data_IF_237115693601
#
_entry.id   IF_237115693601
#
_cell.length_a   1.000
_cell.length_b   1.000
_cell.length_c   1.000
_cell.angle_alpha   90.00
_cell.angle_beta   90.00
_cell.angle_gamma   90.00
#
_symmetry.space_group_name_H-M   'P 1'
#
loop_
_entity.id
_entity.type
_entity.pdbx_description
1 polymer ?
#
# COMPACT_ATOMS: atom_id res chain seq x y z
N UNK A 1 2.14 -8.37 10.58
CA UNK A 1 3.16 -7.36 10.93
C UNK A 1 4.45 -8.36 11.67
N UNK A 2 3.79 -9.07 12.88
CA UNK A 2 5.14 -9.95 13.72
C UNK A 2 6.14 -10.46 12.97
N UNK A 3 6.07 -10.60 11.79
CA UNK A 3 7.31 -10.65 10.58
C UNK A 3 7.70 -10.07 10.48
N UNK A 4 7.48 -8.78 9.88
CA UNK A 4 7.94 -7.72 9.88
C UNK A 4 9.36 -7.03 10.76
N UNK A 5 8.60 -6.97 12.01
CA UNK A 5 9.36 -6.73 13.56
C UNK A 5 10.02 -7.98 13.31
N UNK A 6 10.79 -9.08 12.14
CA UNK A 6 11.83 -9.77 12.54
C UNK A 6 11.18 -10.91 13.86
N UNK A 7 10.38 -11.32 13.90
CA UNK A 7 9.64 -12.53 14.50
C UNK A 7 9.77 -13.91 13.52
N UNK A 8 10.02 -14.75 13.86
CA UNK A 8 9.56 -15.74 12.70
C UNK A 8 8.41 -16.38 12.18
N UNK A 9 7.96 -16.37 10.81
CA UNK A 9 7.14 -17.21 10.57
C UNK A 9 7.04 -18.31 10.46
N UNK A 10 6.11 -19.48 10.23
CA UNK A 10 6.13 -20.38 10.15
C UNK A 10 5.44 -20.97 8.56
N UNK A 11 6.19 -21.31 7.27
CA UNK A 11 5.43 -21.33 6.58
C UNK A 11 4.44 -23.03 6.36
N UNK A 12 3.41 -22.90 5.11
CA UNK A 12 2.63 -23.93 5.19
C UNK A 12 3.56 -25.40 4.95
N UNK A 13 4.29 -25.51 4.16
CA UNK A 13 5.58 -26.70 4.23
C UNK A 13 6.08 -26.72 5.54
N UNK A 14 5.76 -26.30 6.76
CA UNK A 14 6.42 -26.24 8.32
C UNK A 14 7.38 -25.87 8.47
N UNK A 15 8.49 -25.46 7.30
CA UNK A 15 9.69 -24.24 7.46
C UNK A 15 9.71 -23.50 8.17
N UNK A 16 10.25 -22.46 8.85
CA UNK A 16 10.42 -21.22 9.71
C UNK A 16 11.73 -20.17 9.11
N UNK A 17 11.03 -19.39 8.74
CA UNK A 17 11.61 -18.26 8.15
C UNK A 17 11.86 -16.88 9.01
N UNK A 18 12.71 -16.30 8.47
CA UNK A 18 12.66 -15.46 9.45
C UNK A 18 13.66 -14.31 8.32
N UNK A 19 13.28 -12.80 8.36
CA UNK A 19 13.71 -11.60 7.80
C UNK A 19 15.13 -11.59 8.86
N UNK A 20 16.78 -10.79 7.71
CA UNK A 20 17.65 -11.07 8.31
C UNK A 20 17.76 -9.81 9.21
N UNK A 21 16.73 -8.75 8.62
CA UNK A 21 16.82 -7.37 9.86
C UNK A 21 15.31 -7.50 9.90
N UNK A 22 14.56 -6.57 11.04
CA UNK A 22 13.01 -5.84 11.18
C UNK A 22 13.11 -5.06 10.06
N UNK A 23 11.83 -4.69 10.18
CA UNK A 23 11.97 -3.99 8.98
C UNK A 23 11.31 -1.97 9.80
N UNK A 24 11.71 -0.91 9.12
CA UNK A 24 11.56 0.33 9.86
C UNK A 24 10.01 0.02 9.94
N UNK A 25 8.88 -0.13 8.81
CA UNK A 25 7.41 -0.02 8.55
C UNK A 25 7.16 -1.26 7.52
N UNK A 26 5.89 -1.31 8.02
CA UNK A 26 5.29 -2.38 7.14
C UNK A 26 4.02 -2.20 6.65
N UNK A 27 3.04 -2.45 5.72
CA UNK A 27 1.43 -2.53 5.35
C UNK A 27 1.03 -3.81 4.96
N UNK A 28 -0.05 -4.53 5.93
CA UNK A 28 -0.64 -5.66 5.19
C UNK A 28 -2.06 -5.35 4.70
N UNK A 29 -1.95 -5.31 3.19
CA UNK A 29 -2.87 -5.05 2.34
C UNK A 29 -3.84 -6.03 1.27
N UNK A 30 -4.89 -6.61 2.16
CA UNK A 30 -5.65 -8.01 1.61
C UNK A 30 -6.27 -7.37 0.68
N UNK A 31 -7.01 -7.75 -0.35
CA UNK A 31 -7.90 -7.55 -1.35
C UNK A 31 -9.16 -6.82 -0.57
N UNK A 32 -9.59 -5.82 -0.52
CA UNK A 32 -10.56 -5.24 -0.47
C UNK A 32 -12.13 -5.44 -0.91
N UNK A 33 -12.25 -6.15 -2.02
CA UNK A 33 -12.98 -6.73 -2.69
C UNK A 33 -13.68 -8.24 -2.17
N UNK A 34 -12.91 -9.00 -1.83
CA UNK A 34 -13.38 -9.89 -0.93
C UNK A 34 -13.30 -9.89 0.59
N UNK A 35 -13.05 -8.36 1.36
CA UNK A 35 -13.53 -8.14 2.58
C UNK A 35 -14.81 -9.08 3.41
N UNK A 36 -15.97 -9.22 2.15
CA UNK A 36 -17.26 -9.74 2.45
C UNK A 36 -16.85 -11.40 2.79
N UNK A 37 -16.42 -12.06 1.85
CA UNK A 37 -15.96 -13.46 2.40
C UNK A 37 -15.44 -13.91 3.03
N UNK A 38 -13.72 -13.42 3.15
CA UNK A 38 -13.10 -13.49 4.41
C UNK A 38 -13.18 -13.25 5.48
N UNK A 39 -14.51 -12.58 5.88
CA UNK A 39 -15.09 -12.35 7.27
C UNK A 39 -16.23 -13.16 7.15
N UNK A 40 -17.14 -13.83 6.57
CA UNK A 40 -18.19 -14.32 6.31
C UNK A 40 -17.79 -16.00 6.23
N UNK A 41 -16.83 -16.24 5.66
CA UNK A 41 -16.44 -17.77 5.59
C UNK A 41 -15.17 -18.15 6.85
N UNK A 42 -15.25 -16.73 7.71
CA UNK A 42 -14.64 -17.16 9.37
C UNK A 42 -15.52 -16.88 10.28
N UNK A 43 -16.20 -16.84 10.39
CA UNK A 43 -17.95 -16.59 10.95
C UNK A 43 -18.50 -18.09 10.99
N UNK A 44 -18.85 -18.26 12.29
CA UNK A 44 -19.33 -19.86 12.80
C UNK A 44 -21.09 -19.69 11.89
N UNK A 45 -21.22 -18.54 11.79
CA UNK A 45 -22.70 -18.57 11.54
C UNK A 45 -22.38 -19.20 9.91
N UNK A 46 -21.70 -18.55 9.01
CA UNK A 46 -21.82 -19.07 7.51
C UNK A 46 -20.69 -20.50 7.25
N UNK A 47 -20.05 -21.34 8.66
CA UNK A 47 -19.46 -22.42 8.24
C UNK A 47 -19.97 -23.08 7.56
N UNK A 48 -21.42 -23.36 7.90
CA UNK A 48 -21.70 -24.59 7.07
C UNK A 48 -22.49 -24.35 5.67
N UNK A 49 -22.21 -22.74 5.32
CA UNK A 49 -22.75 -22.48 3.80
C UNK A 49 -21.52 -23.32 2.46
N UNK A 50 -22.59 -23.53 1.44
CA UNK A 50 -21.37 -24.64 0.50
C UNK A 50 -20.51 -23.37 0.15
N UNK A 51 -20.52 -22.65 -0.21
CA UNK A 51 -19.55 -20.98 -0.60
C UNK A 51 -18.57 -21.50 0.32
N UNK A 52 -18.30 -20.57 0.97
CA UNK A 52 -17.73 -21.24 2.45
C UNK A 52 -16.72 -22.70 2.64
N UNK A 53 -17.50 -23.35 2.70
CA UNK A 53 -17.54 -25.07 2.58
C UNK A 53 -16.07 -25.12 1.31
N UNK A 54 -17.08 -25.02 0.36
CA UNK A 54 -15.93 -25.53 -0.76
C UNK A 54 -14.25 -24.50 -0.86
N UNK A 55 -14.12 -22.90 -0.29
CA UNK A 55 -13.51 -22.17 -0.08
C UNK A 55 -11.90 -23.20 0.84
N UNK A 56 -12.53 -23.22 1.99
CA UNK A 56 -11.97 -23.98 3.03
C UNK A 56 -11.01 -25.55 2.44
N UNK A 57 -12.01 -26.45 1.81
CA UNK A 57 -11.69 -27.26 0.84
C UNK A 57 -10.65 -26.98 -0.10
N UNK A 58 -10.50 -26.31 -0.76
CA UNK A 58 -9.69 -25.57 -2.16
C UNK A 58 -8.74 -25.25 -1.41
N UNK A 59 -8.63 -24.49 -0.21
CA UNK A 59 -7.23 -23.98 0.56
C UNK A 59 -6.60 -25.04 1.39
N UNK A 60 -7.47 -26.20 1.79
CA UNK A 60 -7.30 -27.11 2.31
C UNK A 60 -6.17 -28.09 1.47
N UNK A 61 -6.65 -28.62 0.31
CA UNK A 61 -5.55 -29.05 -1.17
C UNK A 61 -4.70 -28.00 -1.20
N UNK A 62 -4.67 -27.05 -0.46
CA UNK A 62 -3.31 -26.18 -1.27
C UNK A 62 -3.83 -25.46 -3.13
N UNK A 63 -5.01 -25.67 -3.13
CA UNK A 63 -4.64 -25.22 -4.90
C UNK A 63 -5.55 -23.92 -4.72
N UNK A 64 -4.53 -22.50 -4.02
CA UNK A 64 -4.67 -21.68 -4.32
C UNK A 64 -5.19 -20.78 -5.50
N UNK A 65 -4.58 -21.68 -6.74
CA UNK A 65 -5.21 -21.45 -8.11
C UNK A 65 -6.53 -21.78 -8.69
N UNK A 66 -7.27 -22.61 -7.95
CA UNK A 66 -8.87 -22.65 -8.00
C UNK A 66 -9.60 -21.60 -7.08
N UNK A 67 -9.15 -21.21 -6.07
CA UNK A 67 -9.64 -20.41 -5.07
C UNK A 67 -9.03 -18.97 -6.10
N UNK A 68 -8.17 -18.68 -6.35
CA UNK A 68 -7.97 -17.20 -7.18
C UNK A 68 -9.05 -17.24 -8.60
N UNK A 69 -9.15 -18.50 -9.36
CA UNK A 69 -9.76 -18.59 -10.63
C UNK A 69 -11.29 -18.31 -10.34
N UNK A 70 -11.84 -18.56 -9.36
CA UNK A 70 -12.61 -19.61 -9.34
C UNK A 70 -14.20 -18.29 -8.56
N UNK A 71 -13.18 -18.09 -7.37
CA UNK A 71 -13.80 -17.05 -6.09
C UNK A 71 -13.49 -15.68 -6.40
N UNK A 72 -12.38 -15.03 -6.53
CA UNK A 72 -11.48 -13.98 -6.66
C UNK A 72 -11.73 -12.76 -8.24
N UNK A 73 -11.18 -13.90 -9.11
CA UNK A 73 -11.08 -13.00 -10.56
C UNK A 73 -12.89 -13.43 -11.17
N UNK A 74 -13.85 -13.95 -10.80
CA UNK A 74 -15.25 -13.37 -11.22
C UNK A 74 -15.47 -12.44 -10.94
N UNK A 75 -15.25 -11.59 -9.18
CA UNK A 75 -15.57 -10.74 -8.91
C UNK A 75 -14.76 -9.23 -9.38
N UNK A 76 -13.44 -9.78 -9.88
CA UNK A 76 -12.21 -8.45 -10.44
C UNK A 76 -12.38 -7.96 -11.74
N UNK A 77 -12.79 -9.58 -12.21
CA UNK A 77 -11.75 -9.94 -13.61
C UNK A 77 -13.22 -8.99 -15.04
N UNK A 78 -14.45 -8.14 -14.70
CA UNK A 78 -14.97 -7.63 -15.56
C UNK A 78 -14.95 -6.59 -15.39
N UNK A 79 -15.02 -5.88 -16.63
CA UNK A 79 -15.28 -4.59 -16.51
C UNK A 79 -16.40 -3.65 -15.81
N UNK A 80 -17.35 -4.55 -15.34
CA UNK A 80 -18.62 -4.43 -14.62
C UNK A 80 -18.17 -5.33 -13.81
N UNK A 81 -17.75 -5.20 -12.87
CA UNK A 81 -17.48 -6.38 -11.73
C UNK A 81 -18.76 -6.56 -10.65
N UNK A 82 -18.80 -7.52 -9.93
CA UNK A 82 -19.54 -8.49 -9.35
C UNK A 82 -19.75 -8.61 -7.82
N UNK A 83 -20.02 -8.60 -6.94
CA UNK A 83 -20.46 -8.78 -5.69
C UNK A 83 -20.35 -10.39 -5.16
N UNK A 84 -19.40 -11.20 -4.45
CA UNK A 84 -19.51 -12.54 -3.89
C UNK A 84 -21.19 -13.17 -4.21
N UNK A 85 -21.35 -14.10 -4.85
CA UNK A 85 -22.51 -15.18 -4.85
C UNK A 85 -22.99 -14.98 -3.43
N UNK A 86 -21.82 -15.39 -2.07
CA UNK A 86 -22.77 -14.98 -0.89
C UNK A 86 -23.41 -14.11 -0.44
N UNK A 87 -23.19 -12.53 -0.82
CA UNK A 87 -24.15 -11.89 -0.92
C UNK A 87 -25.41 -11.67 -1.91
N UNK A 88 -26.03 -12.73 -2.39
CA UNK A 88 -27.26 -12.97 -2.97
C UNK A 88 -28.12 -14.02 -1.88
N UNK A 89 -27.32 -14.36 -1.04
CA UNK A 89 -28.23 -15.36 -0.15
C UNK A 89 -28.82 -14.21 1.09
N UNK A 90 -30.23 -14.51 1.27
CA UNK A 90 -30.93 -13.94 2.20
C UNK A 90 -30.63 -13.61 3.73
N UNK A 91 -30.85 -12.74 3.97
CA UNK A 91 -30.25 -12.71 5.70
C UNK A 91 -28.97 -12.39 5.78
N UNK A 92 -28.13 -12.26 4.52
CA UNK A 92 -26.40 -12.16 4.56
C UNK A 92 -26.21 -10.58 4.54
N UNK A 93 -25.74 -9.75 5.45
CA UNK A 93 -25.56 -8.34 5.58
C UNK A 93 -23.67 -8.30 5.27
N UNK A 94 -23.82 -8.20 3.55
CA UNK A 94 -22.12 -8.43 3.61
C UNK A 94 -21.62 -6.86 3.86
N UNK A 95 -22.31 -5.76 3.92
CA UNK A 95 -21.93 -4.37 3.53
C UNK A 95 -21.43 -4.20 5.77
N UNK A 96 -21.89 -5.12 6.47
CA UNK A 96 -21.23 -4.95 7.72
C UNK A 96 -20.49 -6.16 7.88
N UNK A 97 -20.24 -7.14 7.19
CA UNK A 97 -19.56 -7.86 7.12
C UNK A 97 -17.93 -7.54 6.01
N UNK A 98 -18.10 -6.45 5.43
CA UNK A 98 -17.00 -5.63 4.81
C UNK A 98 -16.49 -4.57 5.59
N UNK A 99 -17.25 -4.12 6.52
CA UNK A 99 -16.87 -2.90 7.38
C UNK A 99 -16.25 -3.73 8.94
N UNK A 100 -16.55 -4.87 9.40
CA UNK A 100 -16.15 -5.23 10.14
C UNK A 100 -14.75 -6.43 9.78
N UNK A 101 -14.14 -6.19 8.69
CA UNK A 101 -13.05 -7.16 7.91
C UNK A 101 -12.53 -5.91 7.90
N UNK A 102 -12.66 -4.34 7.78
CA UNK A 102 -11.52 -3.59 7.60
C UNK A 102 -11.50 -2.94 8.99
N UNK A 103 -12.27 -3.21 10.09
CA UNK A 103 -11.89 -2.82 11.46
C UNK A 103 -10.82 -4.02 12.07
N UNK A 104 -10.98 -5.29 11.42
CA UNK A 104 -10.09 -5.89 11.84
C UNK A 104 -8.89 -5.88 11.02
N UNK A 105 -8.57 -5.30 10.31
CA UNK A 105 -7.15 -4.77 9.51
C UNK A 105 -6.58 -3.47 10.01
N UNK A 106 -7.64 -2.89 10.26
CA UNK A 106 -7.23 -1.46 11.36
C UNK A 106 -7.10 -1.73 12.63
N UNK A 107 -7.57 -2.63 13.16
CA UNK A 107 -7.01 -3.33 14.54
C UNK A 107 -5.72 -3.71 14.59
N UNK A 108 -5.27 -4.41 13.82
CA UNK A 108 -3.66 -5.37 13.80
C UNK A 108 -3.07 -4.40 13.31
N UNK A 109 -3.13 -2.94 12.09
CA UNK A 109 -2.29 -2.64 12.21
C UNK A 109 -1.60 -2.18 13.01
N UNK A 110 -2.64 -0.57 14.24
CA UNK A 110 -3.30 -0.15 15.03
C UNK A 110 -2.54 -0.89 16.68
N UNK A 111 -2.63 -2.45 16.91
CA UNK A 111 -1.70 -3.20 17.99
C UNK A 111 -0.64 -3.14 17.43
N UNK A 112 -0.32 -3.17 16.31
CA UNK A 112 1.62 -3.23 15.70
C UNK A 112 2.18 -2.49 15.67
N UNK A 113 1.62 -0.84 15.63
CA UNK A 113 2.25 -0.01 15.37
C UNK A 113 2.96 0.55 17.12
N UNK A 114 4.20 1.11 17.14
CA UNK A 114 5.44 1.33 17.94
C UNK A 114 5.85 2.75 17.74
N UNK A 115 5.39 4.08 17.84
CA UNK A 115 6.12 5.02 17.68
C UNK A 115 7.22 5.56 17.86
N UNK A 116 8.17 5.43 16.69
CA UNK A 116 9.41 5.43 16.63
C UNK A 116 10.25 4.26 16.78
N UNK A 117 9.64 2.93 16.91
CA UNK A 117 10.44 1.60 16.73
C UNK A 117 10.12 1.26 15.50
N UNK A 118 8.54 1.25 15.17
CA UNK A 118 8.29 0.01 13.98
C UNK A 118 6.82 1.36 13.44
N UNK A 119 6.36 1.89 12.16
CA UNK A 119 5.13 2.52 12.00
C UNK A 119 4.28 0.68 10.84
N UNK A 120 3.22 0.94 11.39
CA UNK A 120 2.19 -0.33 11.15
C UNK A 120 0.60 0.97 10.31
N UNK A 121 1.44 0.51 8.73
CA UNK A 121 0.03 0.91 7.96
C UNK A 121 -0.88 0.54 8.05
N UNK A 122 -2.22 1.29 7.85
CA UNK A 122 -3.43 1.18 7.88
C UNK A 122 -3.67 1.19 6.27
N UNK A 123 -4.11 -0.40 5.95
CA UNK A 123 -4.28 -0.25 4.52
C UNK A 123 -4.95 -1.53 3.49
N UNK A 124 -4.92 -1.78 2.02
CA UNK A 124 -5.88 -2.20 1.89
C UNK A 124 -5.47 -2.21 -0.04
N UNK A 125 -5.83 -3.51 -0.42
CA UNK A 125 -5.50 -3.36 -2.10
C UNK A 125 -6.75 -3.33 -2.89
N UNK A 126 -7.07 -2.19 -3.39
CA UNK A 126 -8.18 -2.42 -4.41
C UNK A 126 -7.70 -2.79 -6.01
N UNK A 127 -8.40 -4.14 -6.33
CA UNK A 127 -8.10 -4.56 -6.98
C UNK A 127 -8.00 -4.76 -8.43
N UNK A 128 -8.82 -3.78 -9.34
CA UNK A 128 -8.99 -3.53 -10.35
C UNK A 128 -8.83 -5.02 -11.76
N UNK A 129 -8.91 -5.81 -12.25
CA UNK A 129 -8.53 -6.54 -12.95
C UNK A 129 -9.31 -6.70 -14.31
N UNK A 130 -9.76 -6.17 -15.39
CA UNK A 130 -10.60 -5.86 -16.10
C UNK A 130 -9.96 -6.37 -17.78
N UNK A 131 -10.36 -7.62 -17.37
CA UNK A 131 -9.97 -8.48 -18.78
C UNK A 131 -8.77 -9.20 -18.37
N UNK A 132 -8.31 -9.24 -16.94
CA UNK A 132 -7.36 -9.57 -16.57
C UNK A 132 -6.12 -9.06 -16.30
N UNK A 133 -6.23 -7.60 -16.62
CA UNK A 133 -5.09 -6.53 -17.06
C UNK A 133 -4.51 -5.89 -15.50
N UNK A 134 -3.77 -5.92 -14.67
CA UNK A 134 -3.68 -5.64 -13.46
C UNK A 134 -3.44 -3.98 -13.20
N UNK A 135 -4.91 -3.19 -12.65
CA UNK A 135 -4.97 -2.03 -12.35
C UNK A 135 -5.00 -1.72 -10.86
N UNK A 136 -4.14 -3.43 -10.18
CA UNK A 136 -3.98 -2.53 -9.04
C UNK A 136 -3.41 -1.80 -8.31
N UNK A 137 -4.07 -1.49 -7.05
CA UNK A 137 -3.48 -0.26 -5.82
C UNK A 137 -3.31 -0.50 -4.38
N UNK A 138 -2.08 -0.40 -3.84
CA UNK A 138 -2.21 -0.52 -2.20
C UNK A 138 -2.68 0.98 -1.58
N UNK A 139 -3.74 0.84 -1.09
CA UNK A 139 -3.92 1.91 -0.39
C UNK A 139 -3.70 2.31 1.13
N UNK A 140 -3.10 3.39 1.16
CA UNK A 140 -2.28 3.26 2.22
C UNK A 140 -2.55 4.86 3.19
N UNK A 141 -2.52 4.44 4.32
CA UNK A 141 -3.56 5.69 5.51
C UNK A 141 -2.50 5.98 5.98
N UNK A 142 -2.56 7.51 6.26
CA UNK A 142 -1.26 8.28 7.57
C UNK A 142 -1.29 8.06 8.60
N UNK A 143 -2.67 7.94 8.83
CA UNK A 143 -2.83 7.75 10.59
C UNK A 143 -4.08 6.86 10.59
N UNK A 144 -4.64 6.55 11.98
CA UNK A 144 -5.64 5.68 12.27
C UNK A 144 -6.89 6.16 12.02
N UNK A 145 -6.54 7.89 11.60
CA UNK A 145 -8.37 8.79 11.09
C UNK A 145 -8.38 8.01 9.29
N UNK A 146 -9.36 7.04 8.99
CA UNK A 146 -9.51 6.45 8.03
C UNK A 146 -11.12 5.98 7.55
N UNK A 147 -11.55 6.44 6.42
CA UNK A 147 -13.07 5.94 6.20
C UNK A 147 -13.44 4.65 7.21
N UNK A 148 -14.75 4.72 6.93
CA UNK A 148 -15.77 3.68 7.70
C UNK A 148 -16.00 2.34 6.80
N UNK A 149 -14.92 2.40 5.92
CA UNK A 149 -15.18 1.22 5.02
C UNK A 149 -14.16 1.46 3.73
N UNK A 150 -13.39 0.15 3.55
CA UNK A 150 -12.27 0.30 2.63
C UNK A 150 -12.93 0.33 1.24
N UNK A 151 -12.77 0.47 0.68
CA UNK A 151 -12.94 1.04 -1.22
C UNK A 151 -12.63 -0.14 -2.23
N UNK A 152 -13.33 -0.76 -2.75
CA UNK A 152 -12.92 -2.43 -3.57
C UNK A 152 -13.23 -1.47 -5.10
N UNK A 153 -12.90 -2.41 -5.95
CA UNK A 153 -13.56 -2.43 -7.17
C UNK A 153 -14.78 -3.16 -8.17
N UNK A 154 -15.19 -3.92 -7.03
CA UNK A 154 -16.95 -3.77 -7.35
C UNK A 154 -17.87 -2.89 -6.96
N UNK A 155 -17.59 -2.02 -6.09
CA UNK A 155 -18.30 -0.71 -5.94
C UNK A 155 -17.87 1.03 -6.54
N UNK A 156 -16.52 0.76 -6.70
CA UNK A 156 -15.76 1.56 -6.71
C UNK A 156 -14.90 1.17 -8.42
N UNK A 157 -15.86 0.98 -9.35
CA UNK A 157 -15.03 0.21 -11.02
C UNK A 157 -14.28 0.86 -11.86
N UNK A 158 -13.58 1.89 -11.21
CA UNK A 158 -12.84 2.67 -11.76
C UNK A 158 -11.62 3.07 -10.90
N UNK A 159 -9.86 3.74 -11.38
CA UNK A 159 -9.40 4.47 -10.65
C UNK A 159 -10.19 5.64 -10.20
N UNK A 160 -10.98 6.49 -11.31
CA UNK A 160 -11.57 7.53 -11.34
C UNK A 160 -12.78 7.87 -10.20
N UNK A 161 -13.18 7.13 -9.37
CA UNK A 161 -14.12 6.54 -8.59
C UNK A 161 -13.71 6.38 -7.55
N UNK A 162 -12.75 5.39 -7.49
CA UNK A 162 -11.79 5.13 -6.16
C UNK A 162 -11.36 6.49 -5.82
N UNK A 163 -10.79 7.51 -6.47
CA UNK A 163 -10.29 8.47 -6.22
C UNK A 163 -10.82 10.06 -5.38
N UNK A 164 -12.53 9.19 -6.07
CA UNK A 164 -13.62 10.26 -5.77
C UNK A 164 -14.00 10.00 -4.40
N UNK A 165 -13.94 8.59 -3.93
CA UNK A 165 -14.31 8.74 -2.76
C UNK A 165 -13.40 8.81 -1.69
N UNK A 166 -12.02 8.27 -2.14
CA UNK A 166 -10.93 9.26 -1.35
C UNK A 166 -11.05 10.36 -1.49
N UNK A 167 -11.51 11.35 -1.73
CA UNK A 167 -11.66 12.87 -1.91
C UNK A 167 -12.96 12.94 -1.52
N UNK A 168 -13.77 12.39 -0.98
CA UNK A 168 -15.22 12.88 -0.63
C UNK A 168 -14.87 12.18 0.97
N UNK A 169 -14.33 11.00 1.24
CA UNK A 169 -14.09 10.26 2.93
C UNK A 169 -12.88 10.68 3.38
N UNK A 170 -11.88 10.87 2.97
CA UNK A 170 -10.37 10.74 3.71
C UNK A 170 -10.07 12.23 3.48
N UNK A 171 -10.32 12.93 3.95
CA UNK A 171 -10.64 14.37 4.34
C UNK A 171 -9.22 14.94 5.40
N UNK A 172 -8.24 16.03 5.01
CA UNK A 172 -7.32 16.28 5.79
C UNK A 172 -7.38 16.89 7.00
N UNK A 173 -8.65 17.34 6.60
CA UNK A 173 -9.30 18.01 7.72
C UNK A 173 -9.53 17.83 9.17
N UNK A 174 -10.19 16.17 9.01
CA UNK A 174 -10.41 15.01 9.99
C UNK A 174 -9.12 14.38 9.53
N UNK A 175 -8.17 14.73 9.83
CA UNK A 175 -6.96 13.71 9.86
C UNK A 175 -6.53 12.75 9.00
N UNK A 176 -7.43 12.22 7.77
CA UNK A 176 -7.26 11.21 7.06
C UNK A 176 -6.29 12.31 5.74
N UNK A 177 -5.54 11.21 5.39
CA UNK A 177 -4.63 11.46 4.35
C UNK A 177 -3.91 10.07 3.72
N UNK A 178 -4.47 9.90 2.34
CA UNK A 178 -4.67 8.35 1.93
C UNK A 178 -3.23 8.33 0.59
N UNK A 179 -2.29 7.89 0.40
CA UNK A 179 -1.73 7.69 -0.69
C UNK A 179 -2.05 6.18 -1.34
N UNK A 180 -1.86 6.33 -2.96
CA UNK A 180 -2.17 5.32 -3.59
C UNK A 180 -0.87 5.04 -4.55
N UNK A 181 -1.07 3.45 -4.22
CA UNK A 181 0.51 2.79 -4.63
C UNK A 181 0.16 1.47 -6.19
N UNK A 182 -0.08 1.90 -6.95
CA UNK A 182 -0.37 1.30 -7.97
C UNK A 182 1.03 0.35 -8.14
N UNK A 183 0.44 -1.21 -8.51
CA UNK A 183 1.53 -2.23 -8.58
C UNK A 183 1.08 -3.23 -9.54
N UNK A 184 2.49 -4.00 -9.70
CA UNK A 184 2.21 -4.71 -11.04
C UNK A 184 1.86 -3.98 -12.71
N UNK A 185 2.32 -2.84 -13.09
CA UNK A 185 1.74 -2.22 -13.98
C UNK A 185 2.60 -2.69 -15.28
N UNK A 186 3.53 -4.04 -15.09
CA UNK A 186 3.84 -4.66 -15.80
C UNK A 186 2.93 -5.05 -16.59
N UNK A 187 1.56 -5.57 -15.90
CA UNK A 187 0.49 -6.33 -16.89
C UNK A 187 -0.75 -5.27 -16.71
N UNK A 188 -0.47 -3.95 -16.23
CA UNK A 188 -1.51 -3.19 -16.92
C UNK A 188 -2.25 -2.88 -18.19
N UNK A 189 -0.67 -3.26 -19.17
CA UNK A 189 -1.60 -3.65 -20.41
C UNK A 189 -2.07 -2.35 -21.22
N UNK A 190 -1.47 -0.93 -21.23
CA UNK A 190 -1.73 0.30 -21.62
C UNK A 190 -3.11 0.70 -20.65
N UNK A 191 -3.89 0.01 -20.26
CA UNK A 191 -4.76 0.78 -18.95
C UNK A 191 -4.32 1.36 -17.70
N UNK A 192 -5.21 1.63 -16.65
CA UNK A 192 -5.11 2.41 -15.41
C UNK A 192 -4.19 3.77 -15.41
N UNK A 193 -3.63 4.28 -16.62
CA UNK A 193 -2.74 5.57 -16.72
C UNK A 193 -3.51 6.28 -18.12
N UNK A 194 -4.44 6.78 -17.65
CA UNK A 194 -4.77 7.24 -19.35
C UNK A 194 -4.62 8.87 -18.92
N UNK A 195 -3.37 8.89 -18.91
CA UNK A 195 -3.14 10.72 -18.38
C UNK A 195 -3.47 12.00 -19.52
N UNK A 196 -3.14 11.54 -20.80
CA UNK A 196 -3.20 12.27 -21.93
C UNK A 196 -4.51 12.55 -22.26
N UNK A 197 -6.01 11.37 -21.84
CA UNK A 197 -7.05 11.80 -22.38
C UNK A 197 -7.77 12.08 -20.69
N UNK A 198 -7.39 11.85 -19.65
CA UNK A 198 -7.95 11.99 -18.16
C UNK A 198 -7.75 13.67 -18.54
N UNK A 199 -9.29 13.90 -17.68
CA UNK A 199 -9.67 15.57 -17.32
C UNK A 199 -8.77 16.09 -16.71
N UNK A 200 -8.61 17.20 -16.34
CA UNK A 200 -7.80 18.45 -15.02
C UNK A 200 -8.18 18.04 -13.55
N UNK A 201 -9.45 17.77 -13.57
CA UNK A 201 -9.48 17.34 -12.31
C UNK A 201 -8.93 15.87 -12.00
N UNK A 202 -9.19 14.95 -12.87
CA UNK A 202 -8.54 13.43 -12.73
C UNK A 202 -7.29 13.41 -12.60
N UNK A 203 -6.64 14.44 -13.42
CA UNK A 203 -4.71 14.43 -13.73
C UNK A 203 -4.50 14.98 -12.44
N UNK A 204 -4.99 15.88 -11.90
CA UNK A 204 -4.89 16.42 -10.39
C UNK A 204 -5.28 15.22 -9.27
N UNK A 205 -6.31 14.63 -9.11
CA UNK A 205 -6.33 13.45 -8.54
C UNK A 205 -5.11 12.29 -8.50
N UNK A 206 -4.57 11.95 -9.79
CA UNK A 206 -3.32 11.56 -9.65
C UNK A 206 -2.04 11.35 -9.29
N UNK A 207 -2.22 13.57 -9.34
CA UNK A 207 -0.95 13.60 -8.98
C UNK A 207 -0.90 14.24 -7.04
N UNK A 208 -2.43 13.64 -6.77
CA UNK A 208 -2.38 13.87 -5.32
C UNK A 208 -2.45 12.17 -4.98
N UNK A 209 -2.71 11.12 -5.22
CA UNK A 209 -2.59 9.97 -4.73
C UNK A 209 -1.47 8.60 -5.38
N UNK A 210 -1.55 8.53 -6.83
CA UNK A 210 -0.38 7.96 -7.53
C UNK A 210 0.75 8.71 -7.50
N UNK A 211 1.47 8.69 -6.26
CA UNK A 211 2.46 9.21 -6.61
C UNK A 211 4.05 8.75 -6.37
N UNK A 212 3.62 7.42 -6.51
CA UNK A 212 4.71 6.35 -6.09
C UNK A 212 4.27 5.38 -7.00
N UNK A 213 5.42 4.24 -7.36
CA UNK A 213 4.40 3.16 -8.43
C UNK A 213 5.77 2.13 -7.81
N UNK A 214 4.96 0.51 -7.97
CA UNK A 214 6.21 -0.56 -7.44
C UNK A 214 6.79 -0.46 -8.76
N UNK A 215 8.04 -0.70 -8.65
CA UNK A 215 8.94 -0.75 -9.80
C UNK A 215 9.36 -2.54 -10.07
N UNK A 216 9.09 -3.43 -9.03
CA UNK A 216 9.05 -4.63 -8.98
C UNK A 216 8.58 -5.37 -8.02
N UNK A 217 7.74 -6.52 -7.92
CA UNK A 217 7.53 -8.14 -7.49
C UNK A 217 7.74 -9.10 -8.07
N UNK A 218 6.93 -10.02 -7.03
CA UNK A 218 7.26 -11.94 -7.71
C UNK A 218 6.99 -11.62 -8.78
N UNK A 219 5.93 -11.06 -9.57
CA UNK A 219 5.40 -10.90 -10.87
C UNK A 219 6.19 -9.82 -11.91
N UNK A 220 7.56 -9.51 -11.61
CA UNK A 220 8.28 -9.75 -12.64
C UNK A 220 8.61 -7.79 -12.22
N UNK A 221 9.49 -7.21 -12.97
CA UNK A 221 9.89 -5.61 -13.06
C UNK A 221 8.65 -4.78 -13.65
N UNK A 222 8.36 -3.82 -13.36
CA UNK A 222 7.43 -2.94 -14.07
C UNK A 222 8.46 -1.65 -14.39
N UNK A 223 9.86 -1.68 -13.72
CA UNK A 223 10.44 -0.04 -14.71
C UNK A 223 10.84 -0.04 -15.48
N UNK A 224 10.86 -0.46 -16.98
CA UNK A 224 11.15 -0.55 -18.21
C UNK A 224 10.93 -1.91 -19.13
N UNK A 225 10.43 -1.82 -20.32
CA UNK A 225 10.44 -3.01 -20.75
C UNK A 225 11.37 -2.44 -22.33
N UNK A 226 11.93 -3.41 -23.04
CA UNK A 226 12.75 -2.81 -24.49
C UNK A 226 11.79 -2.31 -25.00
N UNK A 227 12.82 -1.56 -26.37
CA UNK A 227 12.34 -0.52 -27.40
C UNK A 227 11.45 -1.57 -28.45
N UNK A 228 11.45 -3.00 -28.38
CA UNK A 228 11.09 -3.81 -28.93
C UNK A 228 11.58 -4.98 -28.56
N UNK A 229 10.85 -6.22 -28.64
CA UNK A 229 10.99 -7.79 -28.25
C UNK A 229 12.64 -8.11 -28.55
N UNK A 230 12.97 -6.94 -29.66
CA UNK A 230 14.23 -8.06 -30.14
C UNK A 230 15.39 -7.62 -29.62
N UNK A 231 15.11 -6.33 -28.74
CA UNK A 231 16.15 -5.17 -28.41
C UNK A 231 16.87 -5.83 -27.31
N UNK A 232 18.47 -5.52 -27.38
CA UNK A 232 19.38 -6.32 -26.14
C UNK A 232 19.41 -5.32 -25.17
N UNK A 233 18.65 -4.70 -24.95
CA UNK A 233 18.51 -3.08 -23.92
C UNK A 233 19.22 -3.52 -22.73
N UNK A 234 20.23 -3.78 -22.14
CA UNK A 234 20.58 -3.66 -21.29
C UNK A 234 19.95 -3.63 -19.24
N UNK A 235 19.58 -2.18 -19.70
CA UNK A 235 19.37 -1.02 -18.81
C UNK A 235 18.05 -1.58 -18.71
N UNK A 236 17.02 -2.24 -19.48
CA UNK A 236 15.74 -3.36 -19.51
C UNK A 236 15.37 -4.61 -19.55
N UNK A 237 16.33 -5.25 -19.30
CA UNK A 237 16.40 -6.47 -19.37
C UNK A 237 16.43 -7.49 -17.81
N UNK A 238 15.58 -6.78 -16.55
CA UNK A 238 15.85 -6.99 -15.11
C UNK A 238 14.44 -7.95 -15.22
N UNK A 239 14.61 -9.13 -14.94
CA UNK A 239 12.61 -9.94 -14.15
C UNK A 239 11.80 -9.81 -15.21
N UNK A 240 11.83 -9.64 -16.85
CA UNK A 240 10.62 -9.28 -17.27
C UNK A 240 10.02 -10.61 -17.75
N UNK A 241 8.48 -10.13 -16.74
CA UNK A 241 7.29 -10.89 -16.82
C UNK A 241 6.87 -10.42 -17.84
N UNK A 242 5.88 -10.71 -18.88
CA UNK A 242 4.96 -10.65 -19.89
C UNK A 242 3.55 -11.23 -20.17
N UNK A 243 3.77 -12.37 -19.29
CA UNK A 243 2.87 -13.56 -19.91
C UNK A 243 2.12 -13.20 -17.99
N UNK A 244 0.92 -12.80 -18.25
CA UNK A 244 -0.29 -12.54 -17.43
C UNK A 244 -1.49 -13.87 -17.47
N UNK A 245 -1.33 -14.79 -16.64
CA UNK A 245 -2.71 -16.10 -17.00
C UNK A 245 -3.95 -15.57 -16.63
N UNK A 246 -4.24 -14.28 -15.60
CA UNK A 246 -5.49 -13.85 -15.55
C UNK A 246 -6.09 -13.10 -17.12
N UNK A 247 -5.20 -12.13 -17.58
CA UNK A 247 -5.30 -12.13 -18.95
C UNK A 247 -5.26 -13.45 -20.37
N UNK A 248 -4.76 -13.88 -20.16
CA UNK A 248 -4.92 -15.18 -20.91
C UNK A 248 -6.10 -15.80 -20.90
N UNK A 249 -6.82 -15.76 -19.85
CA UNK A 249 -7.81 -16.59 -19.14
C UNK A 249 -9.31 -16.01 -19.74
N UNK A 250 -9.55 -14.58 -19.30
CA UNK A 250 -10.54 -13.46 -19.61
C UNK A 250 -10.29 -12.69 -21.31
N UNK A 251 -9.44 -12.93 -21.66
CA UNK A 251 -8.99 -11.81 -22.90
C UNK A 251 -8.72 -12.92 -24.31
N UNK A 252 -8.09 -14.19 -23.62
CA UNK A 252 -7.68 -14.89 -24.63
C UNK A 252 -6.39 -14.50 -25.07
N UNK A 253 -5.90 -15.26 -26.50
CA UNK A 253 -4.34 -14.81 -26.93
C UNK A 253 -4.52 -13.21 -27.43
N UNK A 254 -3.25 -12.75 -27.09
CA UNK A 254 -3.13 -11.33 -28.01
C UNK A 254 -3.51 -11.46 -29.34
N UNK A 255 -4.51 -10.06 -29.99
CA UNK A 255 -4.76 -10.20 -31.01
C UNK A 255 -4.17 -8.66 -31.64
N UNK A 256 -4.30 -8.93 -33.03
CA UNK A 256 -3.57 -7.88 -33.82
C UNK A 256 -2.00 -7.47 -33.89
N UNK A 257 -1.76 -6.72 -34.40
CA UNK A 257 0.07 -6.52 -34.89
C UNK A 257 1.06 -6.42 -32.97
N UNK A 258 2.06 -7.33 -33.15
CA UNK A 258 2.84 -7.30 -32.46
C UNK A 258 3.48 -6.43 -31.56
N UNK A 259 3.62 -5.43 -32.68
CA UNK A 259 4.24 -4.46 -32.34
C UNK A 259 3.27 -3.43 -31.84
N UNK A 260 2.39 -2.93 -32.00
CA UNK A 260 1.24 -2.19 -31.21
C UNK A 260 1.01 -2.69 -30.11
N UNK A 261 1.09 -3.85 -30.11
CA UNK A 261 0.75 -4.82 -28.49
C UNK A 261 2.16 -4.66 -27.39
N UNK A 262 3.16 -4.62 -28.08
CA UNK A 262 4.40 -3.88 -27.11
C UNK A 262 4.54 -2.83 -26.88
N UNK A 263 4.00 -2.11 -27.76
CA UNK A 263 4.60 -0.58 -27.52
C UNK A 263 2.90 -0.27 -26.49
N UNK A 264 2.21 -0.88 -26.43
CA UNK A 264 1.29 -0.86 -25.25
C UNK A 264 1.49 -1.31 -24.18
N UNK A 265 2.01 -2.48 -24.33
CA UNK A 265 2.94 -3.49 -22.64
C UNK A 265 3.30 -2.18 -22.42
N UNK A 266 4.45 -1.85 -22.96
CA UNK A 266 5.39 -0.83 -22.47
C UNK A 266 4.99 0.51 -22.29
N UNK A 267 3.69 1.07 -22.18
CA UNK A 267 3.25 2.26 -21.90
C UNK A 267 2.90 2.18 -20.93
N UNK A 268 2.69 1.26 -20.02
CA UNK A 268 2.48 1.00 -18.71
C UNK A 268 3.40 0.95 -17.42
N UNK A 269 4.83 0.84 -18.30
CA UNK A 269 6.17 0.57 -17.17
C UNK A 269 6.52 1.92 -17.16
N UNK A 270 7.29 2.24 -15.95
CA UNK A 270 8.08 3.49 -15.24
C UNK A 270 8.01 4.35 -16.30
N UNK A 271 9.13 4.11 -16.95
CA UNK A 271 9.84 5.08 -17.78
C UNK A 271 9.11 5.30 -18.63
N UNK A 272 8.13 4.57 -19.01
CA UNK A 272 7.18 4.54 -20.02
C UNK A 272 6.13 5.70 -19.75
N UNK A 273 5.79 5.40 -18.90
CA UNK A 273 4.78 6.54 -17.89
C UNK A 273 5.35 8.10 -17.89
N UNK A 274 6.57 7.87 -17.40
CA UNK A 274 7.51 9.17 -16.95
C UNK A 274 7.65 9.79 -18.26
N UNK A 275 8.02 9.17 -19.44
CA UNK A 275 8.15 9.79 -20.53
C UNK A 275 6.74 10.40 -20.99
N UNK A 276 5.53 9.85 -20.84
CA UNK A 276 3.68 10.30 -21.26
C UNK A 276 4.08 11.21 -20.42
N UNK A 277 3.86 11.28 -18.93
CA UNK A 277 3.91 12.58 -18.17
C UNK A 277 4.85 14.06 -18.31
N UNK A 278 6.24 13.43 -18.97
CA UNK A 278 7.01 14.40 -19.55
C UNK A 278 6.68 15.23 -21.29
N UNK A 279 5.96 14.48 -21.49
CA UNK A 279 5.16 14.83 -23.19
C UNK A 279 4.25 15.66 -22.56
N UNK A 280 3.31 15.17 -21.99
CA UNK A 280 1.98 16.07 -21.50
C UNK A 280 2.62 17.02 -20.78
N UNK A 281 3.29 17.60 -19.60
CA UNK A 281 3.87 18.93 -19.73
C UNK A 281 4.32 19.99 -20.59
N UNK A 282 5.51 18.99 -21.92
CA UNK A 282 6.05 20.08 -22.44
C UNK A 282 4.30 20.47 -23.50
N UNK A 283 3.69 19.85 -23.95
CA UNK A 283 2.43 19.87 -24.85
C UNK A 283 1.66 21.04 -24.01
N UNK A 284 1.23 20.26 -22.59
CA UNK A 284 0.80 21.47 -21.93
C UNK A 284 1.32 23.32 -21.55
N UNK A 285 2.94 23.25 -21.86
CA UNK A 285 3.51 24.48 -21.94
C UNK A 285 3.64 25.20 -23.18
N UNK A 286 3.89 24.51 -24.45
CA UNK A 286 3.64 24.84 -25.84
C UNK A 286 2.47 25.29 -25.92
N UNK A 287 1.32 25.15 -25.45
CA UNK A 287 -0.20 25.30 -25.63
C UNK A 287 -0.41 26.71 -25.31
N UNK A 288 0.30 27.12 -23.56
CA UNK A 288 0.17 28.40 -22.88
C UNK A 288 1.26 29.44 -23.27
N UNK A 289 2.03 28.93 -23.54
CA UNK A 289 2.64 30.30 -24.46
C UNK A 289 2.34 30.67 -25.77
N UNK A 290 1.76 29.84 -26.69
CA UNK A 290 1.39 30.38 -28.11
C UNK A 290 -0.14 30.90 -28.03
N UNK A 291 -0.46 30.86 -26.33
CA UNK A 291 -1.75 31.41 -25.95
C UNK A 291 -1.37 32.73 -25.40
N UNK A 292 -0.17 32.94 -25.14
CA UNK A 292 0.76 34.25 -24.83
C UNK A 292 1.13 34.87 -26.07
N UNK A 293 1.13 34.22 -26.95
CA UNK A 293 2.11 35.18 -28.47
C UNK A 293 0.75 35.50 -29.51
N UNK A 294 -0.39 34.90 -29.22
CA UNK A 294 -1.96 35.84 -29.82
C UNK A 294 -2.06 37.52 -28.97
N UNK A 295 -0.82 37.95 -28.63
CA UNK A 295 -1.59 39.53 -28.04
C UNK A 295 -0.16 40.01 -28.21
N UNK A 296 0.17 41.66 -28.35
CA UNK A 296 0.99 42.24 -28.82
C UNK A 296 2.02 42.44 -29.77
N UNK A 297 1.90 42.68 -30.59
CA UNK A 297 2.86 43.50 -31.40
C UNK A 297 2.67 44.96 -31.13
N UNK A 298 4.25 45.07 -30.28
CA UNK A 298 4.65 46.17 -29.95
C UNK A 298 6.03 46.21 -29.47
N UNK A 299 7.06 46.75 -29.58
CA UNK A 299 8.49 46.01 -28.98
C UNK A 299 8.26 46.63 -27.63
N UNK A 300 8.88 45.56 -26.44
CA UNK A 300 9.33 45.81 -25.24
C UNK A 300 10.17 44.41 -24.76
N UNK A 301 11.65 44.80 -23.98
CA UNK A 301 12.56 43.67 -23.52
C UNK A 301 11.99 42.88 -22.66
N UNK A 302 12.45 41.37 -22.70
CA UNK A 302 12.48 40.52 -21.84
C UNK A 302 12.96 41.18 -20.46
N UNK A 303 11.92 40.75 -19.53
CA UNK A 303 12.26 40.29 -18.29
C UNK A 303 11.18 39.28 -17.66
N UNK A 304 11.85 37.73 -17.45
CA UNK A 304 10.86 37.36 -16.84
C UNK A 304 10.47 37.37 -15.03
N UNK A 305 9.41 37.38 -14.72
CA UNK A 305 8.93 37.23 -13.67
C UNK A 305 8.62 35.91 -12.57
N UNK A 306 9.43 35.23 -11.67
CA UNK A 306 9.36 34.15 -11.20
C UNK A 306 7.70 33.99 -10.74
N UNK A 307 7.36 32.38 -10.77
CA UNK A 307 6.11 32.42 -10.62
C UNK A 307 5.81 31.51 -9.04
N UNK A 308 5.04 32.86 -8.48
CA UNK A 308 4.22 32.62 -7.45
C UNK A 308 4.49 31.20 -6.73
N UNK A 309 4.83 31.66 -5.21
CA UNK A 309 4.62 30.95 -3.80
C UNK A 309 4.04 32.02 -2.90
N UNK A 310 3.06 31.81 -1.94
CA UNK A 310 2.19 32.68 -0.84
C UNK A 310 1.11 33.17 -1.13
N UNK A 311 -0.25 32.09 -1.52
CA UNK A 311 -1.18 33.02 -0.88
C UNK A 311 -2.22 31.98 0.08
N UNK A 312 -2.12 32.57 1.47
CA UNK A 312 -2.52 32.10 2.66
C UNK A 312 -3.36 33.19 3.46
N UNK A 313 -4.64 33.56 3.04
CA UNK A 313 -5.23 34.71 3.35
C UNK A 313 -5.82 34.79 5.20
N UNK A 314 -4.84 34.83 5.70
CA UNK A 314 -4.48 35.42 7.43
C UNK A 314 -4.74 36.84 7.36
N UNK A 315 -6.05 36.97 7.64
CA UNK A 315 -6.94 38.79 8.01
C UNK A 315 -6.22 38.93 9.44
N UNK A 316 -4.81 40.02 9.23
CA UNK A 316 -5.16 40.93 10.62
C UNK A 316 -4.85 42.31 9.97
N UNK A 317 -5.82 43.03 10.91
CA UNK A 317 -5.81 44.25 10.55
C UNK A 317 -4.73 45.10 11.97
N UNK A 318 -3.68 45.97 11.42
CA UNK A 318 -3.68 46.96 12.35
C UNK A 318 -4.18 48.05 13.33
N UNK A 319 -3.43 47.86 14.39
CA UNK A 319 -3.33 48.99 15.12
C UNK A 319 -2.56 49.63 16.40
N UNK A 320 -2.08 50.40 16.61
CA UNK A 320 -0.65 50.70 17.07
C UNK A 320 -0.25 51.00 18.72
N UNK A 321 0.84 50.99 19.01
CA UNK A 321 1.68 51.72 20.29
C UNK A 321 1.29 50.42 21.52
N UNK A 322 1.84 50.71 22.69
CA UNK A 322 3.37 50.92 22.56
C UNK A 322 3.78 50.21 24.47
N UNK A 323 4.91 50.65 24.44
CA UNK A 323 5.54 50.29 26.09
C UNK A 323 5.77 48.79 26.56
N UNK A 324 7.08 48.47 26.29
CA UNK A 324 7.74 47.95 27.37
C UNK A 324 6.99 47.77 28.88
N UNK A 325 7.41 45.73 29.02
CA UNK A 325 8.04 45.81 30.57
C UNK A 325 7.49 44.29 30.90
N UNK A 326 8.62 43.65 30.83
CA UNK A 326 8.97 42.82 32.58
C UNK A 326 8.59 41.55 32.04
N UNK A 327 9.25 40.67 32.63
CA UNK A 327 9.07 38.99 32.63
C UNK A 327 8.52 38.65 34.20
N UNK A 328 7.25 38.14 34.70
CA UNK A 328 6.83 37.76 35.71
C UNK A 328 6.21 36.31 35.62
N UNK A 329 6.67 35.57 36.57
CA UNK A 329 6.00 34.40 36.61
C UNK A 329 5.36 34.45 38.30
N UNK A 330 4.23 33.52 38.48
CA UNK A 330 3.64 32.97 39.56
C UNK A 330 2.91 32.20 39.49
N UNK A 331 2.68 31.47 40.10
CA UNK A 331 2.01 30.31 40.98
C UNK A 331 0.76 30.68 42.24
N UNK A 332 -0.12 30.25 41.70
CA UNK A 332 -1.54 30.24 42.80
C UNK A 332 -2.37 28.98 43.00
N UNK A 333 -2.46 28.39 44.22
CA UNK A 333 -3.22 27.35 44.20
C UNK A 333 -4.45 28.57 44.88
N UNK A 334 -5.52 27.62 44.80
CA UNK A 334 -6.44 27.66 45.71
C UNK A 334 -8.17 26.92 44.92
N UNK A 335 -8.81 26.46 44.95
CA UNK A 335 -9.64 25.44 45.87
C UNK A 335 -11.29 26.12 46.16
N UNK A 336 -11.90 24.73 45.90
CA UNK A 336 -13.15 24.40 46.34
C UNK A 336 -14.93 25.51 45.53
N UNK A 337 -15.48 25.37 45.82
CA UNK A 337 -16.84 24.32 46.50
C UNK A 337 -17.92 23.99 45.28
N UNK A 338 -18.60 22.91 45.17
CA UNK A 338 -20.29 22.87 44.95
C UNK A 338 -20.53 22.05 43.92
N UNK A 339 -20.74 20.08 43.94
CA UNK A 339 -21.99 19.89 44.64
C UNK A 339 -22.92 19.74 43.94
N UNK A 340 -23.61 19.03 43.43
CA UNK A 340 -24.63 18.02 43.59
C UNK A 340 -25.00 16.53 43.09
N UNK A 341 -25.60 16.14 43.79
CA UNK A 341 -25.44 14.35 43.59
C UNK A 341 -27.15 13.70 43.13
N UNK A 342 -26.78 12.66 42.57
CA UNK A 342 -27.98 11.91 42.74
C UNK A 342 -27.36 10.39 43.16
N UNK A 343 -27.50 9.28 42.91
CA UNK A 343 -27.56 7.78 43.58
C UNK A 343 -28.44 6.87 43.26
N UNK A 344 -27.91 5.87 43.52
CA UNK A 344 -28.45 4.39 42.62
C UNK A 344 -29.35 3.40 43.62
N UNK A 345 -30.01 2.04 43.32
CA UNK A 345 -29.52 0.86 43.97
C UNK A 345 -29.43 -0.20 42.34
N UNK A 346 -28.77 -1.23 42.28
CA UNK A 346 -28.16 -1.82 43.47
C UNK A 346 -27.47 -3.50 42.77
N UNK A 347 -26.55 -3.66 42.92
CA UNK A 347 -26.14 -5.56 43.26
C UNK A 347 -26.68 -6.38 44.38
N UNK A 348 -26.15 -7.44 44.10
CA UNK A 348 -25.39 -8.33 44.62
C UNK A 348 -24.93 -9.41 43.53
N UNK A 349 -24.56 -10.64 43.90
CA UNK A 349 -23.19 -10.78 45.01
C UNK A 349 -22.37 -12.07 44.06
N UNK A 350 -20.85 -12.10 44.20
CA UNK A 350 -20.01 -12.77 45.40
C UNK A 350 -19.68 -13.90 45.08
N UNK A 351 -18.91 -14.89 44.89
CA UNK A 351 -17.73 -15.82 45.23
C UNK A 351 -17.11 -15.85 44.14
N UNK A 352 -15.85 -16.50 44.70
CA UNK A 352 -14.71 -16.25 45.88
C UNK A 352 -13.65 -17.53 45.45
N UNK A 353 -12.41 -16.83 45.38
CA UNK A 353 -10.99 -17.26 45.65
C UNK A 353 -11.11 -18.93 45.61
N UNK A 354 -9.56 -19.17 44.66
CA UNK A 354 -8.99 -19.80 45.28
C UNK A 354 -6.82 -20.06 44.16
N UNK A 355 -5.85 -19.41 44.82
CA UNK A 355 -4.87 -20.27 44.50
C UNK A 355 -3.53 -20.80 43.28
N UNK A 356 -2.47 -20.46 43.31
CA UNK A 356 -1.46 -21.10 42.53
C UNK A 356 -1.09 -22.21 42.93
N UNK A 357 -0.39 -23.01 42.14
CA UNK A 357 0.81 -23.79 42.01
C UNK A 357 1.59 -23.99 40.85
N UNK A 358 2.99 -23.65 41.05
CA UNK A 358 3.70 -24.52 40.26
C UNK A 358 4.43 -25.33 40.40
N UNK A 359 4.65 -26.42 39.35
CA UNK A 359 4.91 -27.57 38.98
C UNK A 359 6.73 -28.02 38.38
N UNK A 360 7.36 -28.01 38.88
CA UNK A 360 8.43 -28.61 37.76
C UNK A 360 8.99 -29.82 37.49
N UNK A 361 8.90 -30.91 36.94
CA UNK A 361 9.62 -31.92 36.77
C UNK A 361 9.97 -32.80 34.89
N UNK A 362 11.41 -32.61 35.13
CA UNK A 362 12.05 -33.53 34.08
C UNK A 362 12.74 -35.04 35.33
N UNK A 363 12.94 -35.94 34.50
CA UNK A 363 13.73 -36.40 33.73
C UNK A 363 12.79 -37.78 33.20
N UNK A 364 13.60 -38.62 32.40
CA UNK A 364 15.02 -39.26 32.40
C UNK A 364 15.08 -39.70 30.55
N UNK A 365 16.27 -39.50 30.13
CA UNK A 365 17.05 -40.28 29.11
C UNK A 365 16.70 -41.53 28.45
N UNK A 366 16.79 -41.84 27.18
CA UNK A 366 17.54 -43.23 26.69
C UNK A 366 18.27 -42.82 25.24
N UNK A 367 19.09 -43.88 25.55
CA UNK A 367 20.00 -43.79 24.13
C UNK A 367 19.89 -45.25 23.43
N UNK A 368 19.98 -45.12 22.00
CA UNK A 368 20.96 -46.05 20.95
C UNK A 368 20.09 -45.44 19.83
N UNK A 369 21.09 -46.23 18.73
CA UNK A 369 22.48 -45.76 18.23
C UNK A 369 22.73 -46.05 16.76
N UNK A 370 23.60 -45.70 16.23
CA UNK A 370 24.18 -45.22 14.95
C UNK A 370 23.37 -46.09 13.92
N UNK A 371 23.34 -45.59 12.53
CA UNK A 371 24.35 -46.58 11.19
C UNK A 371 24.54 -45.39 10.23
N UNK A 372 25.38 -45.22 9.88
CA UNK A 372 26.58 -44.69 8.90
C UNK A 372 26.42 -43.92 7.24
N UNK A 373 26.84 -42.99 7.56
CA UNK A 373 28.20 -42.47 6.39
C UNK A 373 26.64 -41.91 5.02
N UNK A 374 27.57 -41.21 4.34
CA UNK A 374 27.62 -40.49 2.87
C UNK A 374 27.82 -38.85 2.30
N UNK A 375 29.32 -38.91 2.21
CA UNK A 375 29.96 -38.03 1.15
C UNK A 375 29.55 -36.66 1.54
N UNK A 376 30.84 -35.94 2.27
CA UNK A 376 31.09 -34.35 1.23
C UNK A 376 30.96 -34.98 -0.27
N UNK A 377 30.53 -33.64 -1.02
CA UNK A 377 30.73 -32.94 -2.07
C UNK A 377 31.19 -31.78 -2.44
N UNK A 378 32.95 -31.20 -2.58
CA UNK A 378 32.65 -29.80 -3.37
C UNK A 378 32.90 -29.96 -4.60
N UNK A 379 32.24 -29.03 -4.76
CA UNK A 379 32.26 -28.42 -6.38
C UNK A 379 32.77 -27.09 -6.72
N UNK A 380 34.05 -27.12 -6.99
CA UNK A 380 35.22 -26.35 -7.52
C UNK A 380 34.64 -25.45 -8.67
N UNK A 381 34.67 -24.28 -8.94
CA UNK A 381 34.05 -23.61 -10.10
C UNK A 381 34.86 -22.29 -10.34
N UNK A 382 36.07 -22.15 -11.29
CA UNK A 382 36.83 -21.18 -11.08
C UNK A 382 36.75 -19.52 -11.30
N UNK A 383 36.26 -18.80 -10.63
CA UNK A 383 36.31 -17.33 -10.85
C UNK A 383 37.73 -16.99 -12.25
N UNK A 384 36.82 -16.03 -13.13
CA UNK A 384 37.78 -14.94 -13.65
C UNK A 384 36.58 -13.80 -14.19
N UNK A 385 36.96 -12.91 -13.81
CA UNK A 385 38.28 -11.80 -13.46
C UNK A 385 38.24 -10.74 -14.27
N UNK A 386 37.20 -9.03 -13.33
CA UNK A 386 37.41 -8.09 -13.73
C UNK A 386 36.63 -7.68 -14.51
N UNK A 387 35.92 -6.14 -14.86
CA UNK A 387 35.85 -5.07 -14.70
C UNK A 387 34.71 -4.39 -13.29
N UNK A 388 35.29 -3.08 -12.82
CA UNK A 388 34.73 -2.74 -12.07
C UNK A 388 33.76 -1.43 -12.80
N UNK A 389 32.42 -0.91 -12.34
CA UNK A 389 32.41 0.52 -12.73
C UNK A 389 31.15 0.66 -11.13
N UNK A 390 31.26 1.44 -10.57
CA UNK A 390 30.15 1.90 -9.69
C UNK A 390 29.82 3.25 -10.14
N UNK A 391 28.09 3.37 -9.50
CA UNK A 391 27.40 4.04 -9.79
C UNK A 391 26.26 3.84 -8.59
N UNK A 392 26.16 4.60 -7.81
CA UNK A 392 24.73 4.29 -7.28
C UNK A 392 24.15 5.71 -7.41
N UNK A 393 22.87 5.84 -7.88
CA UNK A 393 22.28 7.06 -7.54
C UNK A 393 21.22 6.93 -6.13
N UNK A 394 21.27 7.75 -5.37
CA UNK A 394 19.94 7.74 -4.18
C UNK A 394 19.08 9.24 -4.40
N UNK A 395 18.06 9.06 -5.14
CA UNK A 395 16.74 9.86 -4.59
C UNK A 395 16.58 10.35 -3.54
N UNK A 396 17.11 11.15 -2.11
CA UNK A 396 16.42 11.21 -1.32
C UNK A 396 15.31 12.26 -1.65
N UNK A 397 14.13 12.09 -1.51
CA UNK A 397 12.82 13.20 -1.54
C UNK A 397 12.38 13.38 0.22
N UNK A 398 12.75 14.50 0.23
CA UNK A 398 12.92 15.36 1.74
C UNK A 398 11.68 15.52 1.56
N UNK A 399 10.68 15.00 2.38
CA UNK A 399 9.37 15.43 3.25
C UNK A 399 9.93 16.33 4.04
N UNK A 400 9.57 17.31 3.75
CA UNK A 400 9.43 18.38 5.66
C UNK A 400 7.89 18.10 5.89
N UNK A 401 8.42 17.07 7.37
CA UNK A 401 7.54 17.39 8.21
C UNK A 401 7.33 18.30 9.58
N UNK A 402 6.22 19.43 9.23
CA UNK A 402 6.33 20.01 10.61
C UNK A 402 4.85 19.16 11.18
N UNK A 403 5.26 19.10 12.48
CA UNK A 403 4.37 18.37 13.61
C UNK A 403 5.03 17.00 13.23
N UNK A 404 6.05 16.88 13.42
CA UNK A 404 7.03 15.69 14.60
C UNK A 404 8.60 16.31 15.31
N UNK A 405 8.06 17.23 15.92
CA UNK A 405 9.05 17.38 17.24
C UNK A 405 8.54 16.98 18.04
N UNK A 406 9.66 15.80 18.22
CA UNK A 406 9.65 14.96 19.42
C UNK A 406 10.89 14.21 19.44
N UNK A 407 11.10 13.46 18.64
CA UNK A 407 11.87 11.97 19.15
C UNK A 407 13.05 11.94 17.54
N UNK A 408 13.45 12.89 16.47
CA UNK A 408 14.20 13.16 15.64
C UNK A 408 15.89 14.24 16.63
N UNK A 409 16.23 13.09 17.11
CA UNK A 409 17.66 13.04 18.52
C UNK A 409 18.10 12.15 18.34
N UNK A 410 18.75 11.45 17.67
CA UNK A 410 19.43 10.02 17.73
C UNK A 410 19.57 8.82 16.68
N UNK A 411 19.84 9.49 15.33
CA UNK A 411 19.83 8.45 14.51
C UNK A 411 20.71 8.93 12.97
N UNK A 412 21.99 9.75 12.89
CA UNK A 412 22.48 10.36 11.85
C UNK A 412 24.14 10.73 12.45
N UNK A 413 24.41 9.34 12.97
CA UNK A 413 26.38 9.27 12.52
C UNK A 413 26.53 7.97 13.58
N UNK A 414 26.80 6.81 12.41
CA UNK A 414 27.73 5.63 12.59
C UNK A 414 28.11 4.93 11.51
N UNK A 415 29.22 5.24 11.23
CA UNK A 415 29.87 5.04 10.15
C UNK A 415 30.04 3.64 9.57
N UNK A 416 29.01 2.85 8.15
CA UNK A 416 29.59 1.50 7.92
C UNK A 416 30.83 0.70 8.23
N UNK A 417 31.26 -0.23 9.30
CA UNK A 417 32.73 -0.71 8.96
C UNK A 417 31.76 -1.95 8.60
N UNK A 418 32.16 -2.49 7.31
CA UNK A 418 31.79 -3.95 7.01
C UNK A 418 32.91 -4.36 7.48
N UNK A 419 32.64 -5.50 7.91
CA UNK A 419 33.92 -6.71 8.92
C UNK A 419 33.35 -7.88 8.07
N UNK A 420 34.57 -8.20 7.24
CA UNK A 420 34.47 -9.67 6.08
C UNK A 420 34.79 -10.86 7.46
N UNK A 421 34.09 -11.97 6.84
CA UNK A 421 34.46 -13.51 7.22
C UNK A 421 34.10 -14.42 6.45
#
# INVERSE_FOLDING_TARGET
>A
FAFARGQPLRLIDGREVRLERPLDFAAVTDHADSFDVMYLCTDPIYRDDAYCGAMRDARSNGDGRTIFNDYLLPMIGGAKPAKSRLCDTDGVDCEAAIASQWRRAQFAANEADEPCAFTAFIGYEWSASPGGRHWHRNILFRSEHVPNRAFDYVRYPSVGSLWQALAQECRAESGCQALSIPHNSNWADGGGFDVETESPAMNANRARYDRVLEVHQEKGSSECLPASPLSSDEDCNFEILTSNAAKHRLSGPETGNATEAWERMRSTYLRGLLGRGLRLLQTRAARSTRWSWAWWGRRTTIMAPAAWWMNTPGRAAFHRWGSTARVGCSNSTSTRVGSLRYGPPRTPAQRSLMRCTVAKRMPRVGRVSNCDSARERAISVPMRGRRSMWRWVVACLALRSHLLSGCWRGAITRSLRVSRS
#
